data_IF_683953803317
#
_entry.id   IF_683953803317
#
_cell.length_a   1.000
_cell.length_b   1.000
_cell.length_c   1.000
_cell.angle_alpha   90.00
_cell.angle_beta   90.00
_cell.angle_gamma   90.00
#
_symmetry.space_group_name_H-M   'P 1'
#
loop_
_entity.id
_entity.type
_entity.pdbx_description
1 polymer ?
#
# COMPACT_ATOMS: atom_id res chain seq x y z
N UNK A 1 -2.31 -2.95 -12.75
CA UNK A 1 -2.80 -4.81 -13.28
C UNK A 1 -3.57 -4.82 -12.52
N UNK A 2 -4.75 -5.49 -13.01
CA UNK A 2 -6.03 -6.18 -11.99
C UNK A 2 -5.01 -6.93 -10.92
N UNK A 3 -6.22 -6.80 -9.70
CA UNK A 3 -5.66 -8.22 -8.65
C UNK A 3 -5.77 -9.70 -9.11
N UNK A 4 -5.11 -10.30 -8.93
CA UNK A 4 -5.64 -11.80 -9.16
C UNK A 4 -7.00 -12.22 -8.53
N UNK A 5 -7.54 -13.26 -8.43
CA UNK A 5 -8.86 -14.01 -7.72
C UNK A 5 -8.49 -14.12 -6.51
N UNK A 6 -6.93 -14.60 -6.13
CA UNK A 6 -6.59 -15.23 -4.96
C UNK A 6 -6.06 -13.54 -4.20
N UNK A 7 -5.63 -12.45 -4.70
CA UNK A 7 -5.18 -10.92 -3.95
C UNK A 7 -6.68 -10.13 -3.99
N UNK A 8 -7.85 -10.55 -4.76
CA UNK A 8 -9.01 -9.90 -4.19
C UNK A 8 -9.37 -10.63 -2.85
N UNK A 9 -9.82 -12.13 -2.45
CA UNK A 9 -9.95 -12.77 -1.46
C UNK A 9 -9.60 -12.42 -0.51
N UNK A 10 -8.06 -11.84 -0.45
CA UNK A 10 -7.13 -11.89 0.86
C UNK A 10 -7.26 -9.94 1.24
N UNK A 11 -7.61 -9.26 0.08
CA UNK A 11 -8.46 -8.17 0.29
C UNK A 11 -9.90 -7.87 0.60
N UNK A 12 -10.68 -8.71 0.94
CA UNK A 12 -11.72 -8.85 1.24
C UNK A 12 -11.70 -9.50 2.91
N UNK A 13 -10.47 -10.46 2.88
CA UNK A 13 -10.40 -10.73 4.26
C UNK A 13 -9.97 -9.51 5.05
N UNK A 14 -8.96 -8.66 4.68
CA UNK A 14 -8.45 -7.52 4.96
C UNK A 14 -9.40 -6.84 5.88
N UNK A 15 -10.35 -6.07 4.93
CA UNK A 15 -11.66 -5.65 5.21
C UNK A 15 -12.45 -5.88 6.16
N UNK A 16 -12.62 -7.33 5.90
CA UNK A 16 -13.39 -7.93 7.24
C UNK A 16 -12.72 -7.91 8.16
N UNK A 17 -11.54 -8.18 8.14
CA UNK A 17 -10.71 -8.76 9.60
C UNK A 17 -10.46 -7.73 10.66
N UNK A 18 -9.35 -6.53 9.93
CA UNK A 18 -8.92 -5.40 10.35
C UNK A 18 -9.32 -4.16 10.07
N UNK A 19 -10.79 -4.34 9.50
CA UNK A 19 -11.43 -2.62 8.53
C UNK A 19 -10.18 -1.67 8.15
N UNK A 20 -9.26 -2.57 8.07
CA UNK A 20 -8.48 -1.69 6.44
C UNK A 20 -8.35 -2.81 5.31
N UNK A 21 -7.50 -1.69 4.46
CA UNK A 21 -6.70 -2.02 3.24
C UNK A 21 -5.58 -3.17 3.55
N UNK A 22 -5.22 -3.89 2.51
CA UNK A 22 -3.90 -4.84 3.14
C UNK A 22 -2.77 -3.77 2.48
N UNK A 23 -1.51 -3.73 3.66
CA UNK A 23 -0.79 -3.02 3.29
C UNK A 23 0.05 -4.04 2.16
N UNK A 24 1.14 -3.56 1.41
CA UNK A 24 1.61 -4.66 -0.02
C UNK A 24 2.74 -5.80 0.69
N UNK A 25 3.41 -5.65 1.18
CA UNK A 25 4.08 -6.80 2.54
C UNK A 25 3.46 -7.99 2.59
N UNK A 26 2.23 -7.59 3.26
CA UNK A 26 1.25 -8.53 4.23
C UNK A 26 0.41 -9.07 2.88
N UNK A 27 -0.03 -8.74 1.86
CA UNK A 27 -1.01 -9.39 0.59
C UNK A 27 0.02 -9.94 0.15
N UNK A 28 1.75 -9.73 -0.44
CA UNK A 28 2.22 -10.80 -0.72
C UNK A 28 2.84 -11.52 -0.58
N UNK A 29 2.95 -11.59 1.13
CA UNK A 29 3.25 -12.62 2.64
C UNK A 29 1.77 -13.36 1.83
N UNK A 30 0.58 -13.09 2.09
CA UNK A 30 -0.34 -14.42 2.23
C UNK A 30 -0.71 -14.86 0.55
N UNK A 31 -0.45 -13.92 -0.59
CA UNK A 31 -0.36 -14.23 -1.39
C UNK A 31 0.07 -15.78 -2.13
N UNK A 32 1.82 -15.66 -1.61
CA UNK A 32 2.57 -16.46 -1.73
C UNK A 32 2.31 -17.59 -0.71
N UNK A 33 1.90 -17.29 0.22
CA UNK A 33 1.30 -18.88 0.97
C UNK A 33 0.37 -19.54 0.93
N UNK A 34 -0.55 -19.18 -0.16
CA UNK A 34 -1.91 -19.62 -0.76
C UNK A 34 -1.29 -20.01 -2.04
N UNK A 35 -0.26 -19.63 -2.18
CA UNK A 35 0.30 -20.01 -3.77
C UNK A 35 1.86 -21.57 -3.47
N UNK A 36 1.98 -21.31 -2.29
CA UNK A 36 2.65 -22.62 -1.72
C UNK A 36 1.70 -23.95 -1.40
N UNK A 37 0.10 -23.67 -1.50
CA UNK A 37 -0.37 -24.62 -1.16
C UNK A 37 -1.23 -24.89 0.17
N UNK A 38 -0.98 -23.36 0.72
CA UNK A 38 -1.87 -23.01 2.31
C UNK A 38 -3.16 -22.89 1.96
N UNK A 39 -4.21 -23.65 2.45
CA UNK A 39 -5.43 -23.59 1.67
C UNK A 39 -6.14 -22.09 2.40
N UNK A 40 -7.07 -21.52 2.11
CA UNK A 40 -7.66 -20.08 1.97
C UNK A 40 -8.11 -19.81 3.31
N UNK A 41 -8.75 -21.17 3.87
CA UNK A 41 -9.73 -21.65 5.14
C UNK A 41 -8.28 -21.41 6.54
N UNK A 42 -7.28 -21.66 5.88
CA UNK A 42 -6.09 -21.71 7.13
C UNK A 42 -5.76 -20.79 7.14
N UNK A 43 -5.13 -19.71 6.37
CA UNK A 43 -5.40 -18.29 6.09
C UNK A 43 -6.07 -17.37 6.80
N UNK A 44 -7.10 -17.23 6.59
CA UNK A 44 -8.79 -16.78 7.57
C UNK A 44 -8.20 -17.27 9.12
N UNK A 45 -7.99 -18.42 8.86
CA UNK A 45 -8.15 -18.81 10.58
C UNK A 45 -7.10 -18.16 11.49
N UNK A 46 -5.53 -18.17 10.48
CA UNK A 46 -4.56 -17.97 11.47
C UNK A 46 -4.64 -16.28 11.19
N UNK A 47 -5.55 -15.33 10.27
CA UNK A 47 -5.67 -14.24 10.47
C UNK A 47 -6.24 -13.47 11.43
N UNK A 48 -7.60 -14.75 11.63
CA UNK A 48 -8.68 -14.09 13.00
C UNK A 48 -8.22 -14.27 13.99
N UNK A 49 -6.88 -15.25 14.43
CA UNK A 49 -6.32 -15.56 15.71
C UNK A 49 -5.59 -14.41 16.12
N UNK A 50 -4.68 -13.89 15.14
CA UNK A 50 -3.81 -12.24 15.38
C UNK A 50 -4.41 -11.78 16.31
N UNK A 51 -3.78 -11.17 17.18
CA UNK A 51 -3.99 -10.26 18.78
C UNK A 51 -4.76 -8.71 17.99
N UNK A 52 -4.13 -8.48 17.02
CA UNK A 52 -4.86 -7.16 16.77
C UNK A 52 -6.27 -7.64 15.81
N UNK A 53 -7.05 -8.64 15.55
CA UNK A 53 -7.78 -8.79 15.15
C UNK A 53 -8.54 -9.53 16.35
N UNK A 54 -8.51 -10.08 17.60
CA UNK A 54 -8.97 -10.38 18.65
C UNK A 54 -9.23 -8.82 19.22
N UNK A 55 -8.30 -8.03 19.26
CA UNK A 55 -8.85 -6.45 19.65
C UNK A 55 -9.93 -5.75 19.02
N UNK A 56 -10.32 -6.28 17.71
CA UNK A 56 -11.66 -5.92 17.52
C UNK A 56 -12.93 -6.95 17.92
N UNK A 57 -12.41 -8.32 17.25
CA UNK A 57 -13.45 -9.41 17.59
C UNK A 57 -13.08 -10.05 18.71
N UNK A 58 -13.25 -9.96 19.98
CA UNK A 58 -12.19 -10.98 21.32
C UNK A 58 -12.84 -12.06 21.38
N UNK A 59 -12.55 -13.13 21.54
CA UNK A 59 -12.80 -14.62 22.11
C UNK A 59 -14.09 -14.60 22.97
N UNK A 60 -14.07 -13.16 23.61
CA UNK A 60 -14.77 -13.21 25.07
C UNK A 60 -16.19 -12.71 24.55
N UNK A 61 -16.63 -12.26 23.04
CA UNK A 61 -17.54 -12.25 22.46
C UNK A 61 -18.24 -13.61 22.39
N UNK A 62 -19.78 -13.21 22.80
CA UNK A 62 -20.79 -14.28 22.22
C UNK A 62 -20.87 -14.59 20.55
N UNK A 63 -21.62 -14.98 20.26
CA UNK A 63 -21.39 -15.35 18.87
C UNK A 63 -23.05 -14.28 17.93
N UNK A 64 -23.41 -13.98 19.08
CA UNK A 64 -24.48 -12.36 18.87
C UNK A 64 -24.12 -11.23 18.69
N UNK A 65 -22.79 -11.33 19.47
CA UNK A 65 -22.11 -9.52 20.03
C UNK A 65 -21.18 -9.76 18.43
N UNK A 66 -20.14 -11.07 18.22
CA UNK A 66 -19.40 -10.84 17.21
C UNK A 66 -19.87 -10.57 16.11
N UNK A 67 -20.84 -11.13 15.76
CA UNK A 67 -21.87 -10.69 14.15
C UNK A 67 -22.43 -9.59 14.47
N UNK A 68 -23.05 -9.02 15.41
CA UNK A 68 -23.61 -7.35 15.71
C UNK A 68 -22.30 -6.60 14.89
N UNK A 69 -20.99 -6.64 15.76
CA UNK A 69 -19.76 -6.34 15.41
C UNK A 69 -19.68 -6.06 14.12
N UNK A 70 -19.65 -7.52 13.51
CA UNK A 70 -19.21 -7.71 12.30
C UNK A 70 -19.99 -6.80 11.12
N UNK A 71 -21.84 -6.92 11.37
CA UNK A 71 -22.68 -6.20 10.92
C UNK A 71 -22.42 -4.55 10.67
N UNK A 72 -21.73 -4.33 12.20
CA UNK A 72 -21.47 -2.78 11.98
C UNK A 72 -20.41 -1.94 11.22
N UNK A 73 -19.06 -3.16 11.61
CA UNK A 73 -17.87 -2.63 10.79
C UNK A 73 -17.60 -3.06 9.54
N UNK A 74 -18.06 -4.11 9.14
CA UNK A 74 -18.62 -4.44 7.50
C UNK A 74 -19.53 -3.87 6.95
N UNK A 75 -20.67 -4.07 7.23
CA UNK A 75 -21.91 -3.10 6.45
C UNK A 75 -22.54 -2.42 6.96
N UNK A 76 -22.06 -1.35 7.62
CA UNK A 76 -22.64 -0.52 8.25
C UNK A 76 -23.86 -0.19 8.69
N UNK A 77 -24.64 -1.49 9.26
CA UNK A 77 -25.62 -1.53 9.88
C UNK A 77 -25.93 -2.37 10.76
N UNK A 78 -26.96 -2.33 11.58
CA UNK A 78 -27.38 -3.64 12.70
C UNK A 78 -27.77 -4.31 12.16
N UNK A 79 -27.89 -5.87 12.24
CA UNK A 79 -28.20 -7.13 11.72
C UNK A 79 -30.12 -6.80 11.76
N UNK A 80 -30.41 -7.65 10.86
CA UNK A 80 -31.89 -8.03 11.26
C UNK A 80 -32.23 -9.10 12.14
N UNK A 81 -33.19 -9.99 12.52
CA UNK A 81 -33.27 -10.75 13.06
C UNK A 81 -32.86 -11.61 11.81
N UNK A 82 -33.51 -12.06 11.13
CA UNK A 82 -33.33 -13.41 10.35
C UNK A 82 -32.01 -13.22 9.88
N UNK A 83 -31.04 -12.56 9.14
CA UNK A 83 -29.75 -12.28 8.96
C UNK A 83 -28.70 -13.19 10.04
N UNK A 84 -29.29 -12.03 11.21
CA UNK A 84 -28.40 -12.82 12.82
C UNK A 84 -28.90 -14.24 12.68
N UNK A 85 -30.01 -14.57 13.12
CA UNK A 85 -30.36 -15.98 13.51
C UNK A 85 -29.66 -16.94 12.28
N UNK A 86 -29.44 -16.57 10.87
CA UNK A 86 -28.89 -17.44 9.82
C UNK A 86 -27.61 -17.40 9.57
N UNK A 87 -26.39 -16.40 10.57
CA UNK A 87 -25.26 -16.58 10.64
C UNK A 87 -24.55 -17.18 12.01
N UNK A 88 -25.48 -17.00 12.70
CA UNK A 88 -25.71 -17.44 14.05
C UNK A 88 -25.68 -19.29 14.30
N UNK A 89 -26.52 -19.55 13.59
CA UNK A 89 -26.70 -21.24 12.98
C UNK A 89 -25.44 -21.92 11.88
N UNK A 90 -24.70 -20.97 11.31
CA UNK A 90 -23.49 -21.45 10.79
C UNK A 90 -22.29 -21.54 11.78
N UNK A 91 -22.33 -20.73 12.90
CA UNK A 91 -21.23 -20.75 13.71
C UNK A 91 -21.68 -22.18 14.36
N UNK A 92 -22.99 -22.14 14.83
CA UNK A 92 -23.53 -23.47 15.79
C UNK A 92 -23.38 -24.36 14.85
N UNK A 93 -23.34 -24.51 13.87
CA UNK A 93 -23.07 -26.03 13.08
C UNK A 93 -21.56 -26.20 12.86
N UNK A 94 -20.18 -25.36 13.76
CA UNK A 94 -18.76 -25.03 13.29
C UNK A 94 -18.48 -24.87 12.62
N UNK A 95 -18.96 -23.72 11.72
CA UNK A 95 -18.17 -23.08 11.27
C UNK A 95 -17.32 -21.98 12.05
N UNK A 96 -16.30 -21.45 11.66
CA UNK A 96 -15.28 -20.72 12.34
C UNK A 96 -15.90 -19.36 11.80
N UNK A 97 -15.30 -18.81 13.03
CA UNK A 97 -15.81 -17.14 13.20
C UNK A 97 -15.39 -16.49 11.40
N UNK A 98 -13.92 -16.80 11.28
CA UNK A 98 -13.75 -15.93 10.43
C UNK A 98 -13.97 -16.56 8.91
N UNK A 99 -14.27 -17.68 8.75
CA UNK A 99 -15.02 -18.27 7.78
C UNK A 99 -16.40 -17.79 7.51
N UNK A 100 -16.84 -17.62 8.46
CA UNK A 100 -18.36 -16.42 8.55
C UNK A 100 -18.52 -15.69 8.46
N UNK A 101 -17.37 -14.64 8.27
CA UNK A 101 -17.23 -13.29 7.97
C UNK A 101 -16.56 -13.21 6.36
N UNK A 102 -15.99 -13.96 6.23
CA UNK A 102 -15.94 -13.90 4.54
C UNK A 102 -17.03 -14.42 4.00
N UNK A 103 -17.53 -15.12 4.04
CA UNK A 103 -18.91 -15.72 3.63
C UNK A 103 -19.64 -14.41 3.95
N UNK A 104 -20.19 -14.00 4.72
CA UNK A 104 -20.84 -12.85 5.45
C UNK A 104 -20.84 -11.87 3.77
N UNK A 105 -19.53 -11.23 3.51
CA UNK A 105 -18.88 -10.58 2.64
C UNK A 105 -19.42 -11.01 1.17
N UNK A 106 -19.25 -11.47 0.84
CA UNK A 106 -19.47 -12.28 -0.45
C UNK A 106 -20.81 -12.73 -0.47
N UNK A 107 -21.92 -13.06 0.45
CA UNK A 107 -23.48 -13.10 0.44
C UNK A 107 -23.17 -11.62 0.17
N UNK A 108 -22.86 -10.79 1.01
CA UNK A 108 -23.42 -8.80 0.80
C UNK A 108 -23.46 -8.55 -0.53
N UNK A 109 -22.11 -8.81 -0.91
CA UNK A 109 -21.61 -8.22 -2.63
C UNK A 109 -22.59 -9.09 -3.40
N UNK A 110 -22.91 -10.25 -3.43
CA UNK A 110 -23.94 -10.92 -4.74
C UNK A 110 -25.23 -10.43 -4.01
N UNK A 111 -25.20 -10.04 -3.42
CA UNK A 111 -27.28 -9.17 -3.08
C UNK A 111 -27.29 -8.45 -4.17
N UNK A 112 -28.84 -8.21 -4.42
CA UNK A 112 -29.08 -6.80 -5.27
C UNK A 112 -28.78 -5.56 -5.10
N UNK A 113 -28.40 -4.96 -5.93
CA UNK A 113 -28.28 -3.38 -5.85
C UNK A 113 -29.37 -2.97 -5.15
N UNK A 114 -29.08 -2.01 -4.07
CA UNK A 114 -30.45 -1.11 -3.00
C UNK A 114 -30.31 -2.53 -1.67
N UNK A 115 -29.83 -3.62 -1.42
CA UNK A 115 -29.84 -3.71 -0.43
C UNK A 115 -28.91 -3.25 0.47
N UNK A 116 -29.91 -3.17 2.31
CA UNK A 116 -29.34 -2.54 3.40
C UNK A 116 -27.89 -2.74 3.31
N UNK A 117 -27.18 -2.19 3.54
CA UNK A 117 -25.53 -2.09 4.10
C UNK A 117 -24.22 -2.91 2.47
N UNK A 118 -25.11 -3.17 1.49
CA UNK A 118 -24.14 -3.59 0.29
C UNK A 118 -23.59 -2.54 -0.33
N UNK A 119 -23.52 -1.26 -0.34
CA UNK A 119 -23.21 0.03 -1.09
C UNK A 119 -22.23 0.31 -0.11
N UNK A 120 -22.03 0.05 1.04
CA UNK A 120 -21.26 0.25 2.33
C UNK A 120 -19.96 -0.88 2.15
N UNK A 121 -20.16 -2.35 2.26
CA UNK A 121 -19.13 -3.17 2.11
C UNK A 121 -18.65 -2.93 0.30
N UNK A 122 -19.37 -2.90 -0.39
CA UNK A 122 -18.79 -2.23 -1.84
C UNK A 122 -17.90 -1.57 -2.22
N UNK A 123 -18.54 0.04 -1.64
CA UNK A 123 -17.03 0.88 -1.62
C UNK A 123 -15.96 0.64 -0.94
N UNK A 124 -16.28 -0.10 0.26
CA UNK A 124 -14.83 -0.07 1.55
C UNK A 124 -14.21 -1.39 0.29
N UNK A 125 -14.72 -2.38 -0.23
CA UNK A 125 -13.76 -3.02 -0.71
C UNK A 125 -13.21 -2.85 -2.37
N UNK A 126 -14.08 -1.92 -3.11
CA UNK A 126 -13.22 -1.31 -4.18
C UNK A 126 -11.99 -0.42 -3.82
N UNK A 127 -12.36 0.56 -2.79
CA UNK A 127 -11.12 0.88 -2.16
C UNK A 127 -10.31 0.34 -2.11
N UNK A 128 -10.06 -0.79 -1.02
CA UNK A 128 -9.31 -1.45 -0.86
C UNK A 128 -8.53 -1.97 -1.89
N UNK A 129 -9.07 -2.76 -2.64
CA UNK A 129 -8.70 -3.26 -4.24
C UNK A 129 -7.77 -2.23 -4.99
N UNK A 130 -9.05 -0.64 -5.11
CA UNK A 130 -7.74 0.22 -5.47
C UNK A 130 -5.97 0.56 -4.93
N UNK A 131 -6.01 0.69 -3.85
CA UNK A 131 -4.79 1.17 -2.85
C UNK A 131 -4.20 -0.72 -2.72
N UNK A 132 -4.35 -1.32 -2.50
CA UNK A 132 -3.79 -2.94 -3.45
C UNK A 132 -3.29 -2.70 -4.35
N UNK A 133 -3.56 -2.41 -5.68
CA UNK A 133 -3.48 -2.39 -7.30
C UNK A 133 -2.63 -1.33 -7.13
N UNK A 134 -2.32 -0.03 -6.48
CA UNK A 134 -1.98 1.24 -6.80
C UNK A 134 -0.39 0.39 -5.64
N UNK A 135 -0.41 -0.13 -4.88
CA UNK A 135 0.63 -0.55 -4.07
C UNK A 135 2.29 -1.29 -4.70
N UNK A 136 1.09 -2.14 -5.61
CA UNK A 136 1.43 -3.25 -6.59
C UNK A 136 2.08 -2.70 -7.47
N UNK A 137 1.43 -2.01 -8.09
CA UNK A 137 2.25 -1.18 -9.54
C UNK A 137 3.43 -0.35 -8.95
N UNK A 138 2.84 0.60 -8.28
CA UNK A 138 3.83 1.25 -7.36
C UNK A 138 5.36 1.20 -6.93
N UNK A 139 5.05 -0.49 -6.60
CA UNK A 139 6.54 -0.95 -5.64
C UNK A 139 6.27 -0.34 -4.55
N UNK A 140 5.90 0.32 -3.89
CA UNK A 140 5.75 0.83 -2.08
C UNK A 140 4.50 0.02 -1.63
N UNK A 141 4.81 0.90 0.08
CA UNK A 141 3.78 -0.04 1.06
C UNK A 141 3.67 1.60 1.42
N UNK A 142 2.06 1.54 1.61
CA UNK A 142 0.89 2.41 2.22
C UNK A 142 1.32 2.24 4.17
N UNK A 143 1.30 3.28 4.60
CA UNK A 143 1.31 2.82 6.04
C UNK A 143 -0.04 2.68 6.59
N UNK A 144 0.21 1.47 7.47
CA UNK A 144 -1.24 0.97 8.22
C UNK A 144 -2.76 1.97 8.40
N UNK A 145 -1.97 3.14 8.83
CA UNK A 145 -2.82 3.71 9.84
C UNK A 145 -3.72 4.90 8.77
N UNK A 146 -3.05 5.06 6.95
CA UNK A 146 -3.36 5.46 6.21
C UNK A 146 -4.69 4.79 5.32
N UNK A 147 -4.30 3.41 5.69
CA UNK A 147 -4.81 2.08 5.04
C UNK A 147 -6.50 2.60 5.95
N UNK A 148 -6.24 1.97 6.96
CA UNK A 148 -7.37 2.16 8.33
C UNK A 148 -7.90 3.41 8.01
N UNK A 149 -7.67 4.38 7.97
CA UNK A 149 -8.08 6.34 7.86
C UNK A 149 -8.91 6.23 6.57
N UNK A 150 -8.27 5.59 4.98
CA UNK A 150 -9.06 5.34 4.02
C UNK A 150 -10.65 4.29 4.04
N UNK A 151 -10.18 3.18 4.65
CA UNK A 151 -11.50 2.17 5.14
C UNK A 151 -12.39 2.62 5.79
N UNK A 152 -11.94 3.93 7.00
CA UNK A 152 -13.32 3.75 7.95
C UNK A 152 -13.72 5.35 7.23
N UNK A 153 -13.15 5.73 7.23
CA UNK A 153 -13.99 7.04 6.23
C UNK A 153 -14.90 7.05 5.59
N UNK A 154 -14.66 5.61 4.46
CA UNK A 154 -15.89 5.23 3.55
C UNK A 154 -17.02 4.77 4.37
N UNK A 155 -18.52 5.11 3.56
CA UNK A 155 -19.58 5.18 4.12
C UNK A 155 -20.62 4.57 2.58
N UNK A 156 -22.03 4.47 2.60
CA UNK A 156 -22.77 3.62 1.42
C UNK A 156 -22.51 4.79 0.40
N UNK A 157 -22.10 5.99 0.75
CA UNK A 157 -22.47 6.98 -0.55
C UNK A 157 -20.69 7.13 -1.40
N UNK A 158 -21.19 7.61 -2.52
CA UNK A 158 -20.49 7.19 -3.71
C UNK A 158 -19.48 8.40 -3.29
N UNK A 159 -19.51 9.66 -2.86
CA UNK A 159 -19.17 10.69 -2.09
C UNK A 159 -18.01 10.47 -1.31
N UNK A 160 -18.41 9.55 -0.35
CA UNK A 160 -17.18 9.30 0.88
C UNK A 160 -16.19 8.45 0.01
N UNK A 161 -17.12 7.42 -0.66
CA UNK A 161 -15.94 6.63 -1.71
C UNK A 161 -14.76 7.78 -2.25
N UNK A 162 -14.99 8.70 -3.15
CA UNK A 162 -14.15 9.14 -4.04
C UNK A 162 -13.30 10.66 -3.04
N UNK A 163 -13.87 11.10 -2.34
CA UNK A 163 -13.30 11.93 -1.06
C UNK A 163 -12.20 11.19 -0.29
N UNK A 164 -12.53 9.87 0.30
CA UNK A 164 -11.37 8.85 0.70
C UNK A 164 -9.86 8.21 -0.44
N UNK A 165 -10.87 8.30 -1.58
CA UNK A 165 -9.25 7.76 -2.87
C UNK A 165 -8.95 9.00 -3.06
N UNK A 166 -8.99 10.13 -3.43
CA UNK A 166 -8.63 11.54 -3.36
C UNK A 166 -7.76 11.96 -2.31
N UNK A 167 -8.12 11.66 -0.75
CA UNK A 167 -7.13 11.92 0.32
C UNK A 167 -6.18 10.65 0.39
N UNK A 168 -6.49 9.90 -0.14
CA UNK A 168 -5.43 8.73 0.05
C UNK A 168 -4.21 9.08 -1.49
N UNK A 169 -4.61 9.33 -2.21
CA UNK A 169 -3.94 9.47 -3.35
C UNK A 169 -3.07 10.99 -2.81
N UNK A 170 -3.43 12.08 -2.85
CA UNK A 170 -2.46 12.98 -2.07
C UNK A 170 -1.71 12.52 -1.10
N UNK A 171 -2.24 11.57 -0.27
CA UNK A 171 -1.59 11.10 0.84
C UNK A 171 0.03 10.20 0.80
N UNK A 172 -0.24 9.42 -0.99
CA UNK A 172 0.54 8.53 -1.28
C UNK A 172 1.45 9.07 -2.46
N UNK A 173 3.00 8.76 -2.50
CA UNK A 173 3.72 9.29 -3.91
C UNK A 173 3.29 8.91 -4.99
N UNK A 174 3.54 9.23 -5.74
CA UNK A 174 3.09 8.61 -7.54
C UNK A 174 4.45 8.38 -7.99
N UNK A 175 5.00 7.64 -8.32
CA UNK A 175 5.86 6.60 -9.19
C UNK A 175 5.82 7.21 -10.23
N UNK A 176 6.62 8.00 -10.53
CA UNK A 176 7.40 8.56 -11.90
C UNK A 176 8.33 7.53 -12.40
N UNK A 177 8.41 6.55 -12.94
CA UNK A 177 9.44 5.60 -13.33
C UNK A 177 10.28 6.39 -14.72
N UNK A 178 11.24 6.12 -15.00
CA UNK A 178 12.33 6.27 -15.72
C UNK A 178 11.88 5.75 -17.04
N UNK A 179 11.32 6.49 -18.48
CA UNK A 179 10.68 6.32 -19.62
C UNK A 179 12.49 6.40 -20.22
N UNK A 180 13.05 5.02 -20.48
CA UNK A 180 14.13 5.42 -21.72
C UNK A 180 14.18 6.50 -22.91
N UNK A 181 14.99 7.13 -23.02
CA UNK A 181 15.20 8.37 -23.58
C UNK A 181 15.09 9.25 -23.12
N UNK A 182 14.43 9.49 -22.02
CA UNK A 182 13.25 11.08 -22.27
C UNK A 182 14.76 12.07 -20.64
N UNK A 183 14.65 13.01 -21.30
CA UNK A 183 15.74 14.05 -20.86
C UNK A 183 15.33 14.70 -19.39
N UNK A 184 13.92 14.91 -19.98
CA UNK A 184 13.57 15.52 -18.31
C UNK A 184 12.28 15.00 -17.50
N UNK A 185 12.42 15.00 -16.48
CA UNK A 185 11.09 14.98 -16.11
C UNK A 185 10.39 15.66 -15.08
N UNK A 186 9.34 15.89 -14.79
CA UNK A 186 8.28 16.71 -14.17
C UNK A 186 7.75 16.76 -12.83
N UNK A 187 7.66 17.29 -11.75
CA UNK A 187 6.61 17.04 -10.72
C UNK A 187 4.99 17.48 -11.24
N UNK A 188 4.27 17.27 -10.47
CA UNK A 188 2.69 17.18 -10.72
C UNK A 188 2.77 18.03 -9.64
N UNK A 189 1.40 18.28 -9.58
CA UNK A 189 0.42 19.27 -8.20
C UNK A 189 0.36 17.82 -7.21
N UNK A 190 0.38 16.79 -7.31
CA UNK A 190 0.41 15.89 -6.87
C UNK A 190 2.00 15.19 -5.89
N UNK A 191 1.42 14.98 -4.46
CA UNK A 191 3.31 13.89 -4.13
C UNK A 191 3.56 13.03 -5.27
N UNK A 192 4.67 13.20 -6.24
CA UNK A 192 5.58 12.52 -7.14
C UNK A 192 6.35 11.31 -6.08
N UNK A 193 6.70 10.26 -6.85
CA UNK A 193 8.06 9.29 -6.45
C UNK A 193 8.91 9.00 -7.61
N UNK A 194 9.82 9.63 -7.64
CA UNK A 194 11.34 9.90 -9.06
C UNK A 194 11.78 8.04 -8.43
N UNK A 195 11.59 7.22 -9.62
CA UNK A 195 12.39 5.51 -9.23
C UNK A 195 13.22 5.76 -10.50
N UNK A 196 15.01 5.90 -9.71
CA UNK A 196 16.16 5.50 -10.08
C UNK A 196 16.78 3.95 -10.45
N UNK A 197 17.19 3.38 -11.54
CA UNK A 197 17.65 1.91 -10.93
C UNK A 197 19.26 2.44 -11.35
N UNK A 198 19.95 1.31 -11.41
CA UNK A 198 21.24 1.27 -12.15
C UNK A 198 22.30 1.55 -12.61
N UNK A 199 23.08 3.07 -12.39
CA UNK A 199 23.46 3.56 -14.15
C UNK A 199 22.33 4.18 -15.08
N UNK A 200 21.85 4.68 -15.39
CA UNK A 200 20.91 5.23 -16.00
C UNK A 200 21.56 6.60 -16.72
N UNK A 201 22.92 6.47 -17.33
CA UNK A 201 23.12 7.59 -18.52
C UNK A 201 22.53 7.43 -20.11
N UNK A 202 20.85 6.81 -19.41
CA UNK A 202 20.01 7.24 -21.15
C UNK A 202 18.46 7.30 -20.39
N UNK A 203 18.37 7.85 -19.42
CA UNK A 203 17.10 8.52 -18.84
C UNK A 203 16.78 9.79 -18.12
N UNK A 204 16.52 10.59 -17.08
CA UNK A 204 16.14 12.11 -16.87
C UNK A 204 17.68 12.22 -16.50
N UNK A 205 17.83 13.37 -16.81
CA UNK A 205 19.05 14.33 -16.98
C UNK A 205 18.39 15.30 -15.91
N UNK A 206 17.59 15.79 -15.95
CA UNK A 206 16.90 17.23 -14.82
C UNK A 206 15.54 16.59 -14.60
N UNK A 207 15.14 16.61 -13.27
CA UNK A 207 13.62 16.71 -12.62
C UNK A 207 13.20 17.94 -12.44
N UNK A 208 12.21 18.88 -12.89
CA UNK A 208 11.62 20.16 -12.67
C UNK A 208 10.36 19.91 -11.55
N UNK A 209 10.18 20.85 -11.02
CA UNK A 209 9.00 21.39 -10.06
C UNK A 209 8.28 20.78 -9.19
N UNK A 210 9.58 19.96 -8.82
CA UNK A 210 9.17 19.59 -7.01
C UNK A 210 8.61 20.08 -6.24
N UNK A 211 8.16 19.67 -5.44
CA UNK A 211 7.08 20.33 -4.41
C UNK A 211 7.06 19.57 -2.97
N UNK A 212 7.01 20.40 -1.80
CA UNK A 212 7.22 19.39 -0.48
C UNK A 212 6.32 17.99 -0.76
N UNK A 213 6.85 17.03 -0.15
CA UNK A 213 6.24 15.33 -0.42
C UNK A 213 6.81 14.78 -1.09
N UNK A 214 7.43 15.56 -2.02
CA UNK A 214 7.79 14.77 -3.46
C UNK A 214 9.01 14.02 -3.25
N UNK A 215 8.90 12.28 -3.67
CA UNK A 215 9.79 11.54 -3.43
C UNK A 215 11.00 11.04 -4.67
N UNK A 216 12.61 11.06 -4.21
CA UNK A 216 13.06 10.30 -5.41
C UNK A 216 13.62 9.20 -4.34
N UNK A 217 13.78 8.17 -4.99
CA UNK A 217 14.10 6.50 -4.68
C UNK A 217 15.24 6.35 -5.69
N UNK A 218 16.55 5.90 -5.14
CA UNK A 218 17.94 5.44 -5.72
C UNK A 218 18.28 4.08 -5.27
N UNK A 219 16.95 3.05 -4.81
CA UNK A 219 17.63 2.09 -4.29
C UNK A 219 17.13 1.17 -5.33
N UNK A 220 18.56 0.01 -5.27
CA UNK A 220 18.83 -0.99 -6.16
C UNK A 220 17.68 -2.10 -6.33
N UNK A 221 17.03 -2.64 -7.35
CA UNK A 221 15.70 -3.35 -7.15
C UNK A 221 16.41 -5.22 -6.74
N UNK A 222 17.90 -4.96 -6.80
CA UNK A 222 18.37 -6.27 -6.17
C UNK A 222 18.85 -6.16 -4.48
N UNK A 223 19.25 -4.78 -4.21
CA UNK A 223 19.73 -5.05 -2.53
C UNK A 223 18.86 -4.08 -1.96
N UNK A 224 18.75 -4.43 -1.00
CA UNK A 224 17.23 -3.47 0.17
C UNK A 224 18.15 -2.04 1.25
N UNK A 225 19.75 -2.60 0.68
CA UNK A 225 20.28 -1.78 1.42
C UNK A 225 21.15 -0.39 0.37
N UNK A 226 20.37 0.17 -0.06
CA UNK A 226 21.25 1.35 -1.18
C UNK A 226 21.83 2.16 0.15
N UNK A 227 23.54 1.81 -0.51
CA UNK A 227 24.29 2.70 0.24
C UNK A 227 24.04 4.14 0.03
N UNK A 228 23.02 4.85 0.98
CA UNK A 228 22.99 6.52 0.49
C UNK A 228 24.06 7.00 1.21
N UNK A 229 25.69 7.80 0.84
CA UNK A 229 26.19 7.96 1.70
C UNK A 229 26.43 10.17 2.04
N UNK A 230 26.01 10.60 2.51
CA UNK A 230 26.29 12.24 2.87
C UNK A 230 27.54 12.46 2.71
N UNK A 231 28.10 12.88 1.30
CA UNK A 231 29.38 13.06 1.17
C UNK A 231 29.50 14.49 1.26
N UNK A 232 30.70 14.84 2.07
CA UNK A 232 31.59 15.90 2.07
C UNK A 232 32.31 15.16 0.69
N UNK A 233 31.95 15.62 -0.51
CA UNK A 233 33.13 15.27 -1.87
C UNK A 233 33.73 14.74 -1.97
N UNK A 234 34.14 13.44 -1.60
CA UNK A 234 35.26 12.33 -2.40
C UNK A 234 35.31 12.25 -3.55
N UNK A 235 36.09 12.45 -4.30
CA UNK A 235 36.21 12.34 -5.89
C UNK A 235 36.15 10.88 -6.14
N UNK A 236 36.24 10.23 -7.33
CA UNK A 236 36.06 8.63 -7.24
C UNK A 236 36.65 7.73 -6.61
N UNK A 237 37.47 8.45 -6.30
CA UNK A 237 38.80 7.17 -5.48
C UNK A 237 38.19 7.23 -4.08
N UNK A 238 37.45 7.88 -3.57
CA UNK A 238 36.78 7.70 -2.02
C UNK A 238 36.09 7.06 -1.65
N UNK A 239 35.56 5.98 -2.83
CA UNK A 239 33.93 5.51 -2.93
C UNK A 239 34.66 3.96 -2.98
N UNK A 240 33.35 3.49 -1.91
CA UNK A 240 33.57 2.31 -1.76
C UNK A 240 33.06 1.16 -2.89
N UNK A 241 32.98 -0.46 -2.87
CA UNK A 241 33.18 -0.72 -3.99
C UNK A 241 32.02 -1.55 -3.89
N UNK A 242 30.60 -0.80 -4.93
CA UNK A 242 29.74 -1.12 -5.22
C UNK A 242 28.72 0.48 -5.67
N UNK A 243 28.78 0.84 -6.96
CA UNK A 243 27.36 1.40 -7.28
C UNK A 243 26.55 2.66 -6.80
N UNK A 244 27.52 3.48 -5.93
CA UNK A 244 27.10 4.39 -4.73
C UNK A 244 26.03 6.10 -5.40
N UNK A 245 24.80 6.35 -4.35
CA UNK A 245 24.67 7.48 -4.91
C UNK A 245 25.01 8.76 -3.76
N UNK A 246 25.07 9.64 -4.56
CA UNK A 246 25.53 11.24 -3.80
C UNK A 246 24.51 12.41 -3.61
N UNK A 247 24.15 13.00 -3.30
CA UNK A 247 23.56 14.05 -3.16
C UNK A 247 24.28 15.31 -2.66
N UNK A 248 24.14 16.38 -3.30
CA UNK A 248 25.15 17.39 -3.14
C UNK A 248 24.11 18.51 -3.41
N UNK A 249 23.71 19.25 -1.91
CA UNK A 249 22.54 20.15 -1.36
C UNK A 249 23.32 21.46 -2.07
N UNK A 250 24.48 22.09 -2.34
CA UNK A 250 24.66 23.07 -2.73
C UNK A 250 24.28 23.60 -4.37
N UNK A 251 24.28 22.09 -5.36
CA UNK A 251 23.93 22.34 -6.18
C UNK A 251 23.21 21.69 -6.96
N UNK A 252 22.00 20.79 -5.89
CA UNK A 252 21.00 20.20 -6.32
C UNK A 252 21.71 18.47 -7.28
N UNK A 253 22.70 18.44 -7.10
CA UNK A 253 23.17 17.13 -8.10
C UNK A 253 23.13 16.08 -6.66
N UNK A 254 22.02 15.03 -8.34
CA UNK A 254 22.43 13.61 -7.40
C UNK A 254 23.33 12.75 -8.21
N UNK A 255 24.12 12.44 -8.19
CA UNK A 255 25.51 11.21 -8.97
C UNK A 255 25.36 9.67 -8.48
N UNK A 256 24.95 9.09 -9.23
CA UNK A 256 25.76 7.81 -9.02
C UNK A 256 27.18 7.17 -9.57
N UNK A 257 28.09 6.82 -8.59
CA UNK A 257 29.10 6.66 -9.23
C UNK A 257 29.39 4.84 -9.41
N UNK A 258 30.11 4.61 -10.87
CA UNK A 258 29.81 2.97 -10.92
C UNK A 258 31.95 2.89 -10.98
N UNK A 259 31.85 2.20 -10.03
CA UNK A 259 33.48 1.79 -9.96
C UNK A 259 33.83 0.68 -10.61
N UNK A 260 33.16 -0.16 -10.99
CA UNK A 260 33.54 -1.00 -12.10
C UNK A 260 33.97 -0.30 -13.84
N UNK A 261 33.22 0.27 -14.06
CA UNK A 261 33.26 0.98 -14.91
C UNK A 261 34.09 2.39 -15.27
N UNK A 262 34.47 2.82 -13.72
CA UNK A 262 34.95 4.26 -13.29
C UNK A 262 34.07 5.49 -14.33
N UNK A 263 32.95 5.24 -14.11
CA UNK A 263 31.91 6.31 -14.78
C UNK A 263 30.94 6.95 -13.88
N UNK A 264 30.53 8.02 -13.96
CA UNK A 264 29.43 8.69 -13.35
C UNK A 264 28.64 9.25 -14.05
N UNK A 265 27.05 9.17 -13.32
CA UNK A 265 26.09 10.23 -13.92
C UNK A 265 25.02 10.78 -12.83
N UNK A 266 24.81 11.96 -13.63
CA UNK A 266 24.44 13.11 -12.91
C UNK A 266 23.09 13.48 -13.05
N UNK A 267 22.08 13.25 -12.32
CA UNK A 267 20.84 14.06 -12.39
C UNK A 267 20.87 15.18 -11.64
N UNK A 268 19.93 16.11 -12.27
CA UNK A 268 19.65 17.75 -11.64
C UNK A 268 18.26 17.13 -10.84
N UNK A 269 18.05 17.82 -9.83
CA UNK A 269 16.88 18.17 -8.59
C UNK A 269 16.45 19.52 -9.09
N UNK A 270 15.95 19.91 -9.51
CA UNK A 270 15.92 21.60 -9.88
C UNK A 270 14.71 21.90 -9.03
N UNK A 271 15.00 23.17 -8.18
CA UNK A 271 13.61 23.98 -7.38
C UNK A 271 13.63 23.20 -6.05
N UNK A 272 14.48 22.56 -5.61
CA UNK A 272 14.38 21.93 -3.75
C UNK A 272 16.12 22.88 -3.00
N UNK A 273 15.24 22.92 -2.28
CA UNK A 273 16.41 23.90 -0.70
C UNK A 273 16.63 22.71 0.55
N UNK A 274 15.60 21.93 0.21
CA UNK A 274 15.89 20.89 1.19
C UNK A 274 15.61 19.49 1.28
N UNK A 275 16.19 18.16 1.67
CA UNK A 275 16.02 16.99 1.18
C UNK A 275 16.12 16.09 2.81
N UNK A 276 15.29 15.12 2.60
CA UNK A 276 16.09 14.31 3.92
C UNK A 276 16.11 13.13 3.34
N UNK A 277 16.94 11.96 3.57
CA UNK A 277 17.01 10.80 3.44
C UNK A 277 16.97 9.78 4.47
N UNK A 278 15.94 8.64 4.32
CA UNK A 278 16.05 7.52 4.98
C UNK A 278 16.37 6.16 4.57
N UNK A 279 16.52 5.32 5.57
CA UNK A 279 17.59 4.03 5.48
C UNK A 279 17.27 3.51 4.20
N UNK A 280 16.68 3.45 3.63
CA UNK A 280 15.85 3.30 1.91
C UNK A 280 16.62 3.72 1.11
N UNK A 281 17.33 4.32 1.04
CA UNK A 281 17.21 5.12 0.15
C UNK A 281 16.53 6.27 -0.71
N UNK A 282 15.45 6.91 0.24
CA UNK A 282 14.75 7.82 -0.78
C UNK A 282 14.76 9.13 0.41
N UNK A 283 15.03 10.02 -0.97
CA UNK A 283 14.75 11.31 -0.87
C UNK A 283 13.45 12.36 -0.55
N UNK A 284 12.90 12.86 0.41
CA UNK A 284 11.64 13.28 0.73
C UNK A 284 12.52 14.75 0.49
N UNK A 285 11.57 15.81 -0.51
CA UNK A 285 11.51 16.83 -0.27
C UNK A 285 10.60 17.46 0.54
N UNK A 286 11.18 18.50 1.29
CA UNK A 286 10.76 19.20 2.44
C UNK A 286 10.09 20.75 2.41
N UNK A 287 9.17 21.20 3.14
CA UNK A 287 8.70 22.95 3.65
C UNK A 287 9.95 23.60 4.05
#
# INVERSE_FOLDING_TARGET
>A
MALTATQTALTKLYVGAFMRAPEREGLMYWDAQLSSGTPFSQVVNTVFSLPVVKAIYPDSMTNAQFLTAVYTNVFGKVPDAGGLAYWNSQIGAGQQRGQVVTAMIDAGLNSPDGTPGKAFILNRVEAAKYVAELQLIRGTTVDEHKLIELITSIDESQASYQAGIAALEKAVAVPFGPTPGQTTGTGTASTDLFIFGNVDANNYRVINGLTAGDMVSVAAAADTNGDYQLASVGSAAAVDARGEWFFNAASDNLTYWNTLTNSAATVQLTGVNTVSVNPNAVFTVLS
#
